data_IF_833359506547
#
_entry.id   IF_833359506547
#
_cell.length_a   1.000
_cell.length_b   1.000
_cell.length_c   1.000
_cell.angle_alpha   90.00
_cell.angle_beta   90.00
_cell.angle_gamma   90.00
#
_symmetry.space_group_name_H-M   'P 1'
#
loop_
_entity.id
_entity.type
_entity.pdbx_description
1 polymer ?
#
# COMPACT_ATOMS: atom_id res chain seq x y z
N UNK A 1 0.03 -29.61 93.43
CA UNK A 1 0.57 -28.35 92.91
C UNK A 1 1.13 -28.77 91.82
N UNK A 2 -0.07 -28.14 90.58
CA UNK A 2 0.08 -28.58 89.03
C UNK A 2 0.18 -27.23 88.29
N UNK A 3 1.22 -27.08 87.47
CA UNK A 3 1.37 -26.11 86.69
C UNK A 3 0.99 -26.70 85.41
N UNK A 4 0.05 -24.96 85.09
CA UNK A 4 -0.30 -25.07 83.43
C UNK A 4 0.97 -24.86 82.52
N UNK A 5 1.29 -25.72 81.62
CA UNK A 5 1.84 -25.33 80.66
C UNK A 5 0.93 -24.65 79.36
N UNK A 6 1.27 -23.11 78.77
CA UNK A 6 0.21 -22.93 77.72
C UNK A 6 0.96 -23.19 76.75
N UNK A 7 0.58 -23.96 75.73
CA UNK A 7 0.66 -24.10 74.35
C UNK A 7 0.35 -22.64 73.24
N UNK A 8 0.94 -22.17 72.80
CA UNK A 8 0.92 -21.10 71.77
C UNK A 8 0.89 -22.03 70.15
N UNK A 9 0.04 -21.94 69.56
CA UNK A 9 0.00 -22.66 68.48
C UNK A 9 -0.45 -21.02 67.17
N UNK A 10 0.97 -21.25 66.73
CA UNK A 10 1.14 -20.05 65.58
C UNK A 10 0.30 -20.64 64.05
N UNK A 11 -1.18 -19.64 64.21
CA UNK A 11 -1.20 -19.68 63.00
C UNK A 11 -0.58 -19.39 61.61
N UNK A 12 -0.18 -20.53 60.84
CA UNK A 12 1.08 -19.85 59.38
C UNK A 12 -0.32 -19.35 58.75
N UNK A 13 -0.94 -17.60 58.58
CA UNK A 13 -0.86 -17.22 57.34
C UNK A 13 -0.37 -17.38 56.15
N UNK A 14 -0.67 -18.64 55.35
CA UNK A 14 -0.38 -18.66 54.21
C UNK A 14 -0.82 -17.85 53.22
N UNK A 15 -0.09 -16.90 52.37
CA UNK A 15 -0.82 -15.94 51.43
C UNK A 15 -1.69 -17.08 50.06
N UNK A 16 -2.97 -16.42 50.02
CA UNK A 16 -3.66 -16.99 49.05
C UNK A 16 -3.11 -16.53 47.67
N UNK A 17 -2.10 -16.75 46.96
CA UNK A 17 -2.05 -16.32 45.47
C UNK A 17 -3.25 -16.64 44.45
N UNK A 18 -4.05 -15.35 44.29
CA UNK A 18 -5.08 -15.28 43.54
C UNK A 18 -4.60 -15.99 42.05
N UNK A 19 -5.17 -16.68 41.46
CA UNK A 19 -4.74 -16.70 39.98
C UNK A 19 -5.11 -15.81 39.47
N UNK A 20 -3.85 -15.01 38.77
CA UNK A 20 -4.00 -14.23 37.63
C UNK A 20 -5.13 -15.25 36.99
N UNK A 21 -6.23 -14.50 36.61
CA UNK A 21 -6.84 -14.50 35.15
C UNK A 21 -6.87 -13.76 34.34
N UNK A 22 -5.55 -14.72 33.09
CA UNK A 22 -5.05 -14.12 31.97
C UNK A 22 -6.64 -14.25 31.42
N UNK A 23 -7.23 -13.06 31.14
CA UNK A 23 -8.23 -12.56 30.58
C UNK A 23 -7.58 -13.31 29.28
N UNK A 24 -8.24 -13.95 28.68
CA UNK A 24 -8.12 -14.78 27.39
C UNK A 24 -8.79 -13.59 26.40
N UNK A 25 -7.95 -12.65 25.87
CA UNK A 25 -8.43 -11.68 24.98
C UNK A 25 -9.58 -12.67 23.42
N UNK A 26 -10.54 -12.47 23.80
CA UNK A 26 -11.85 -12.87 22.85
C UNK A 26 -10.79 -13.22 20.83
N UNK A 27 -10.90 -14.36 20.74
CA UNK A 27 -10.68 -14.86 19.38
C UNK A 27 -11.16 -13.44 18.51
N UNK A 28 -10.53 -12.61 18.22
CA UNK A 28 -10.94 -11.79 16.90
C UNK A 28 -10.43 -11.30 15.33
N UNK A 29 -10.96 -11.48 14.57
CA UNK A 29 -10.52 -11.52 13.16
C UNK A 29 -10.55 -9.80 13.08
N UNK A 30 -9.30 -9.54 12.07
CA UNK A 30 -9.39 -8.14 11.50
C UNK A 30 -9.26 -8.41 9.82
N UNK A 31 -10.05 -7.68 9.47
CA UNK A 31 -10.44 -7.73 7.89
C UNK A 31 -9.35 -6.69 7.14
N UNK A 32 -8.04 -6.92 6.26
CA UNK A 32 -6.69 -6.17 5.94
C UNK A 32 -7.26 -6.00 4.46
N UNK A 33 -7.57 -4.91 4.00
CA UNK A 33 -7.68 -4.57 2.40
C UNK A 33 -6.01 -4.96 1.92
N UNK A 34 -5.87 -5.60 1.04
CA UNK A 34 -4.93 -5.13 -0.26
C UNK A 34 -4.80 -5.07 -1.48
N UNK A 35 -3.90 -4.86 -2.10
CA UNK A 35 -4.12 -4.52 -3.75
C UNK A 35 -3.05 -5.74 -4.56
N UNK A 36 -3.66 -6.52 -5.55
CA UNK A 36 -2.84 -7.64 -6.00
C UNK A 36 -1.75 -7.23 -7.04
N UNK A 37 -0.62 -6.70 -5.76
CA UNK A 37 0.61 -5.59 -6.74
C UNK A 37 1.51 -6.00 -5.95
N UNK A 38 2.90 -5.95 -6.09
CA UNK A 38 3.99 -6.29 -5.43
C UNK A 38 4.35 -5.48 -4.50
N UNK A 39 3.71 -4.48 -4.52
CA UNK A 39 3.95 -2.85 -3.34
C UNK A 39 2.61 -2.93 -2.55
N UNK A 40 1.48 -3.74 -2.49
CA UNK A 40 0.67 -4.02 -1.81
C UNK A 40 0.54 -5.32 -0.61
N UNK A 41 2.15 -6.11 -0.81
CA UNK A 41 2.01 -7.27 0.03
C UNK A 41 2.36 -7.51 1.02
N UNK A 42 2.64 -6.09 2.03
CA UNK A 42 3.03 -6.15 3.52
C UNK A 42 2.19 -6.92 4.22
N UNK A 43 0.40 -6.74 3.95
CA UNK A 43 -0.89 -7.38 4.44
C UNK A 43 -0.34 -8.99 4.78
N UNK A 44 0.41 -9.45 3.92
CA UNK A 44 0.17 -11.01 3.55
C UNK A 44 1.69 -11.46 4.76
N UNK A 45 2.27 -10.68 5.69
CA UNK A 45 2.95 -11.12 6.27
C UNK A 45 2.58 -10.55 8.10
N UNK A 46 1.47 -10.04 8.14
CA UNK A 46 0.56 -9.00 9.30
C UNK A 46 0.62 -10.39 10.33
N UNK A 47 -0.10 -11.78 10.02
CA UNK A 47 -0.36 -12.76 10.80
C UNK A 47 0.80 -13.32 11.63
N UNK A 48 1.74 -12.91 10.92
CA UNK A 48 3.57 -13.69 11.37
C UNK A 48 3.79 -12.94 12.60
N UNK A 49 3.31 -11.61 12.82
CA UNK A 49 3.16 -10.31 13.92
C UNK A 49 2.14 -10.05 14.97
N UNK A 50 0.35 -10.65 14.47
CA UNK A 50 -0.15 -10.34 15.17
C UNK A 50 0.20 -11.13 16.46
N UNK A 51 -0.68 -10.53 17.62
CA UNK A 51 -0.76 -11.08 19.14
C UNK A 51 -1.65 -12.37 18.87
N UNK A 52 -1.34 -13.11 20.03
CA UNK A 52 -2.44 -13.97 20.22
C UNK A 52 -3.99 -13.96 20.24
N UNK A 53 -4.61 -14.55 19.55
CA UNK A 53 -5.91 -13.98 19.64
C UNK A 53 -6.50 -12.98 18.74
N UNK A 54 -5.32 -12.68 17.76
CA UNK A 54 -6.06 -11.84 16.15
C UNK A 54 -5.67 -12.60 15.19
N UNK A 55 -6.84 -13.21 14.39
CA UNK A 55 -6.90 -13.41 13.39
C UNK A 55 -6.88 -12.49 12.14
N UNK A 56 -5.88 -12.47 11.50
CA UNK A 56 -5.94 -11.39 10.40
C UNK A 56 -6.45 -12.07 8.83
N UNK A 57 -7.84 -11.77 8.29
CA UNK A 57 -8.23 -11.59 7.05
C UNK A 57 -7.62 -11.24 5.75
N UNK A 58 -7.43 -11.41 5.04
CA UNK A 58 -7.35 -10.50 4.10
C UNK A 58 -8.42 -10.56 2.45
N UNK A 59 -8.37 -9.71 2.31
CA UNK A 59 -9.69 -9.20 1.54
C UNK A 59 -8.94 -8.37 0.35
N UNK A 60 -8.65 -8.82 -0.71
CA UNK A 60 -7.73 -8.57 -2.41
C UNK A 60 -8.55 -7.67 -2.91
N UNK A 61 -7.79 -6.71 -3.42
CA UNK A 61 -9.14 -5.75 -4.82
C UNK A 61 -7.96 -5.68 -5.88
N UNK A 62 -9.03 -5.18 -6.66
CA UNK A 62 -7.93 -5.09 -8.19
C UNK A 62 -7.50 -3.33 -8.73
N UNK A 63 -8.55 -2.68 -7.53
CA UNK A 63 -8.98 -1.17 -7.83
C UNK A 63 -7.85 -0.46 -6.58
N UNK A 64 -7.52 0.70 -6.34
CA UNK A 64 -7.22 1.22 -5.26
C UNK A 64 -8.55 1.82 -4.85
N UNK A 65 -8.91 2.23 -6.11
CA UNK A 65 -10.54 2.70 -5.49
C UNK A 65 -11.45 1.65 -4.67
N UNK A 66 -11.45 0.79 -5.31
CA UNK A 66 -12.11 -0.51 -4.40
C UNK A 66 -11.51 -0.63 -3.12
N UNK A 67 -10.25 -0.62 -3.26
CA UNK A 67 -9.51 -1.15 -1.86
C UNK A 67 -9.56 0.31 -0.79
N UNK A 68 -10.17 1.90 -1.15
CA UNK A 68 -10.64 2.59 -0.67
C UNK A 68 -12.06 2.83 -0.25
N UNK A 69 -12.75 2.36 -1.30
CA UNK A 69 -14.16 2.39 -0.97
C UNK A 69 -14.89 0.69 0.41
N UNK A 70 -13.89 -0.07 0.62
CA UNK A 70 -14.04 -0.63 0.95
C UNK A 70 -13.35 -0.72 2.57
N UNK A 71 -12.82 0.25 2.67
CA UNK A 71 -12.13 1.13 4.64
C UNK A 71 -13.36 2.12 4.55
N UNK A 72 -14.08 3.05 3.59
CA UNK A 72 -14.80 3.53 3.75
C UNK A 72 -16.58 3.18 4.10
N UNK A 73 -16.90 2.12 3.48
CA UNK A 73 -17.87 1.39 3.68
C UNK A 73 -17.76 0.20 4.88
N UNK A 74 -16.63 0.00 5.35
CA UNK A 74 -16.39 -0.60 6.63
C UNK A 74 -16.13 -2.39 6.29
N UNK A 75 -16.36 -2.57 5.42
CA UNK A 75 -16.27 -3.92 4.54
C UNK A 75 -14.62 -4.59 4.89
N UNK A 76 -13.82 -3.70 5.05
CA UNK A 76 -12.12 -3.88 5.46
C UNK A 76 -12.19 -2.88 7.11
N UNK A 77 -11.40 -3.69 7.83
CA UNK A 77 -10.63 -2.16 8.96
C UNK A 77 -9.79 -1.65 8.66
N UNK A 78 -9.08 -2.00 8.16
CA UNK A 78 -7.52 -1.09 7.61
C UNK A 78 -7.30 -1.09 6.02
N UNK A 79 -6.56 -0.68 5.30
CA UNK A 79 -5.96 -1.10 4.05
C UNK A 79 -4.99 -0.60 3.62
N UNK A 80 -4.06 -1.33 2.35
CA UNK A 80 -3.44 -0.39 1.95
C UNK A 80 -3.53 -0.62 0.03
N UNK A 81 -3.57 1.00 -0.10
CA UNK A 81 -3.94 1.67 -1.61
C UNK A 81 -3.57 2.88 -1.40
N UNK A 82 -3.24 3.12 -2.82
CA UNK A 82 -2.72 4.11 -3.32
C UNK A 82 -3.14 5.93 -2.91
N UNK A 83 -2.22 6.54 -2.49
CA UNK A 83 -2.21 8.15 -1.83
C UNK A 83 -3.37 9.02 -3.07
N UNK A 84 -3.48 8.45 -4.36
CA UNK A 84 -4.41 9.26 -4.81
C UNK A 84 -5.72 8.63 -4.53
N UNK A 85 -5.67 7.51 -4.55
CA UNK A 85 -7.40 7.05 -4.19
C UNK A 85 -7.85 7.72 -2.97
N UNK A 86 -6.92 7.92 -1.99
CA UNK A 86 -6.93 8.40 -0.69
C UNK A 86 -7.37 9.85 -0.94
N UNK A 87 -6.37 10.40 -1.34
CA UNK A 87 -6.79 11.95 -1.62
C UNK A 87 -8.07 12.30 -2.46
N UNK A 88 -8.44 11.75 -3.60
CA UNK A 88 -9.88 11.99 -3.53
C UNK A 88 -10.79 11.82 -2.98
N UNK A 89 -10.82 10.60 -2.20
CA UNK A 89 -11.77 10.41 -1.21
C UNK A 89 -12.02 11.30 -0.23
N UNK A 90 -10.61 11.98 0.29
CA UNK A 90 -10.95 13.04 1.18
C UNK A 90 -10.76 14.20 0.71
N UNK A 91 -11.12 14.87 -0.68
CA UNK A 91 -11.18 15.87 -1.19
C UNK A 91 -12.83 15.81 -1.60
N UNK A 92 -12.93 14.61 -1.89
CA UNK A 92 -14.63 14.20 -1.61
C UNK A 92 -15.51 14.49 -0.17
N UNK A 93 -14.91 14.58 0.94
CA UNK A 93 -15.28 14.40 2.41
C UNK A 93 -15.65 12.79 2.66
N UNK A 94 -15.19 11.89 2.52
CA UNK A 94 -15.33 10.66 2.74
C UNK A 94 -14.59 10.64 3.82
N UNK A 95 -15.43 9.67 4.61
CA UNK A 95 -14.06 9.43 6.66
C UNK A 95 -13.45 8.51 6.06
N UNK A 96 -12.68 8.75 5.13
CA UNK A 96 -10.56 8.27 5.02
C UNK A 96 -10.04 8.94 6.00
N UNK A 97 -9.13 7.81 6.61
CA UNK A 97 -8.17 8.99 7.22
C UNK A 97 -6.47 7.90 7.31
N UNK A 98 -5.95 8.90 6.67
CA UNK A 98 -4.55 8.01 6.44
C UNK A 98 -3.99 7.67 7.77
N UNK A 99 -3.17 6.51 8.20
CA UNK A 99 -2.57 6.63 9.43
C UNK A 99 -1.54 5.98 9.42
N UNK A 100 -0.60 5.48 7.76
CA UNK A 100 0.41 5.57 8.04
C UNK A 100 1.42 5.41 6.45
N UNK A 101 2.44 5.31 6.30
CA UNK A 101 2.81 4.89 5.38
C UNK A 101 2.71 3.46 4.89
N UNK A 102 2.72 2.62 3.83
CA UNK A 102 2.78 1.46 2.89
C UNK A 102 3.86 1.59 2.29
N UNK A 103 3.89 1.78 1.25
CA UNK A 103 4.81 1.37 0.00
C UNK A 103 5.57 2.66 -0.74
N UNK A 104 7.15 3.07 -1.04
CA UNK A 104 7.06 3.88 -1.77
C UNK A 104 7.72 2.85 -3.24
N UNK A 105 7.64 4.20 -4.36
CA UNK A 105 7.56 3.54 -6.04
C UNK A 105 6.75 2.33 -5.85
N UNK A 106 7.23 1.31 -7.00
CA UNK A 106 6.63 0.24 -7.54
C UNK A 106 5.65 0.34 -8.80
N UNK A 107 6.18 1.47 -9.24
CA UNK A 107 5.63 1.84 -11.08
C UNK A 107 6.89 1.52 -12.25
N UNK A 108 6.54 1.62 -12.79
CA UNK A 108 6.93 2.32 -14.38
C UNK A 108 6.17 2.46 -15.23
N UNK A 109 7.20 3.45 -16.46
CA UNK A 109 6.82 3.56 -17.48
C UNK A 109 7.44 3.18 -18.73
N UNK A 110 6.80 1.98 -19.01
CA UNK A 110 6.86 0.75 -20.09
C UNK A 110 6.63 1.04 -21.59
N UNK A 111 7.55 1.18 -22.54
CA UNK A 111 7.12 0.88 -24.25
C UNK A 111 7.39 -0.39 -24.58
N UNK A 112 6.34 -0.42 -25.65
CA UNK A 112 7.01 -2.08 -26.62
C UNK A 112 8.11 -1.77 -26.83
N UNK A 113 9.28 -2.89 -26.93
CA UNK A 113 10.11 -2.98 -27.23
C UNK A 113 10.53 -2.84 -28.65
N UNK A 114 11.75 -1.90 -29.13
CA UNK A 114 12.18 -1.58 -30.00
C UNK A 114 10.70 -0.80 -31.02
N UNK A 115 9.84 0.17 -30.00
CA UNK A 115 9.25 1.48 -30.44
C UNK A 115 9.51 2.22 -30.53
N UNK A 116 11.14 2.87 -29.55
CA UNK A 116 12.01 3.98 -30.31
C UNK A 116 11.18 4.92 -29.14
N UNK A 117 10.68 4.90 -27.95
CA UNK A 117 10.16 5.65 -27.43
C UNK A 117 10.79 5.32 -25.84
N UNK A 118 12.18 6.57 -26.05
CA UNK A 118 12.72 6.27 -25.08
C UNK A 118 13.20 7.24 -24.24
N UNK A 119 11.54 8.44 -24.06
CA UNK A 119 11.54 9.32 -22.85
C UNK A 119 9.92 9.57 -22.72
N UNK A 120 10.06 10.61 -21.95
CA UNK A 120 8.27 10.93 -21.68
C UNK A 120 8.03 11.78 -23.01
N UNK A 121 8.57 12.50 -23.87
CA UNK A 121 7.92 13.55 -24.78
C UNK A 121 8.15 12.32 -26.13
N UNK A 122 8.48 11.10 -26.17
CA UNK A 122 8.46 10.19 -27.63
C UNK A 122 6.88 9.73 -27.12
N UNK A 123 6.36 9.72 -25.71
CA UNK A 123 4.61 9.31 -25.68
C UNK A 123 3.83 10.08 -26.95
N UNK A 124 4.21 11.30 -27.36
CA UNK A 124 3.28 12.04 -28.15
C UNK A 124 2.45 11.17 -29.31
N UNK A 125 1.33 11.49 -29.36
CA UNK A 125 0.65 10.73 -30.52
C UNK A 125 0.85 8.74 -30.16
N UNK A 126 1.00 8.41 -29.10
CA UNK A 126 1.04 7.20 -28.51
C UNK A 126 0.04 6.64 -27.78
N UNK A 127 -0.51 5.61 -28.03
CA UNK A 127 -1.57 4.75 -27.45
C UNK A 127 -0.66 4.40 -25.43
N UNK A 128 -1.40 5.14 -24.93
CA UNK A 128 -0.80 4.96 -23.31
C UNK A 128 -1.75 4.49 -22.51
N UNK A 129 -1.17 2.72 -22.45
CA UNK A 129 -2.45 2.09 -21.46
C UNK A 129 -2.69 3.10 -19.66
N UNK A 130 -3.21 3.80 -19.08
CA UNK A 130 -3.20 4.37 -17.94
C UNK A 130 -4.51 3.74 -17.15
N UNK A 131 -4.34 3.70 -15.69
CA UNK A 131 -5.68 3.23 -14.89
C UNK A 131 -6.05 4.64 -14.13
N UNK A 132 -7.54 4.91 -14.42
CA UNK A 132 -7.81 6.29 -14.26
C UNK A 132 -8.02 6.25 -12.16
N UNK A 133 -8.08 7.25 -11.61
CA UNK A 133 -7.86 7.59 -10.09
C UNK A 133 -6.89 6.85 -9.68
N UNK A 134 -5.55 6.44 -10.37
CA UNK A 134 -4.56 5.78 -9.44
C UNK A 134 -3.28 6.49 -9.37
N UNK A 135 -2.53 6.47 -8.49
CA UNK A 135 -1.29 6.91 -7.86
C UNK A 135 -0.15 7.29 -9.54
N UNK A 136 -0.40 6.25 -10.12
CA UNK A 136 0.40 6.08 -11.56
C UNK A 136 -0.24 7.01 -12.75
N UNK A 137 -1.34 6.95 -12.41
CA UNK A 137 -2.04 8.00 -13.19
C UNK A 137 -1.48 9.53 -12.83
N UNK A 138 -1.92 10.37 -11.77
CA UNK A 138 -1.05 11.28 -11.25
C UNK A 138 0.37 11.41 -11.99
N UNK A 139 1.28 10.62 -12.04
CA UNK A 139 2.48 10.69 -11.86
C UNK A 139 2.57 10.96 -13.66
N UNK A 140 1.82 10.04 -14.35
CA UNK A 140 2.37 10.14 -16.00
C UNK A 140 1.77 11.73 -16.58
N UNK A 141 0.45 11.82 -15.65
CA UNK A 141 -0.06 13.41 -15.97
C UNK A 141 1.35 14.52 -15.60
N UNK A 142 1.56 14.32 -14.39
CA UNK A 142 2.83 15.55 -14.32
C UNK A 142 4.03 15.23 -14.89
N UNK A 143 4.20 14.04 -15.15
CA UNK A 143 5.81 13.93 -16.54
C UNK A 143 5.46 14.25 -17.38
N UNK A 144 4.33 14.07 -18.05
CA UNK A 144 3.78 14.93 -19.20
C UNK A 144 3.93 16.28 -19.24
N UNK A 145 3.46 17.23 -17.96
CA UNK A 145 3.33 18.47 -17.86
C UNK A 145 4.37 18.90 -17.98
N UNK A 146 5.89 18.57 -17.22
CA UNK A 146 6.89 18.66 -17.21
C UNK A 146 7.98 18.91 -18.08
N UNK A 147 7.23 18.00 -19.19
CA UNK A 147 7.98 18.24 -20.86
C UNK A 147 7.04 18.79 -21.76
N UNK A 148 6.20 19.63 -21.05
CA UNK A 148 5.46 20.80 -21.87
C UNK A 148 4.45 20.04 -22.94
N UNK A 149 3.87 18.84 -22.45
CA UNK A 149 3.03 17.68 -23.00
C UNK A 149 1.42 18.05 -21.76
N UNK A 150 0.30 17.48 -22.45
CA UNK A 150 -0.96 16.93 -21.99
C UNK A 150 -1.26 15.53 -21.78
N UNK A 151 -2.64 14.86 -21.62
CA UNK A 151 -3.48 14.22 -21.66
C UNK A 151 -3.87 14.12 -23.08
N UNK A 152 -3.90 15.35 -23.49
CA UNK A 152 -4.10 15.15 -25.03
C UNK A 152 -3.30 15.17 -26.28
N UNK A 153 -2.26 14.84 -25.29
CA UNK A 153 -0.96 14.84 -26.62
C UNK A 153 -0.63 13.72 -26.71
N UNK A 154 -1.44 12.64 -25.86
CA UNK A 154 -1.25 10.88 -26.45
C UNK A 154 -2.77 10.50 -26.49
N UNK A 155 -2.82 9.55 -26.70
CA UNK A 155 -4.52 8.39 -26.67
C UNK A 155 -4.33 8.02 -25.87
N UNK A 156 -5.17 8.44 -24.34
CA UNK A 156 -4.82 7.44 -23.00
C UNK A 156 -5.89 6.54 -23.17
N UNK A 157 -5.58 5.19 -23.02
CA UNK A 157 -6.20 4.05 -22.79
C UNK A 157 -6.63 3.72 -21.49
N UNK A 158 -7.49 3.47 -21.44
CA UNK A 158 -8.15 3.17 -19.82
C UNK A 158 -7.77 1.39 -19.91
N UNK A 159 -6.88 0.68 -18.99
CA UNK A 159 -6.28 -0.56 -18.99
C UNK A 159 -6.31 -0.81 -17.48
N UNK A 160 -6.55 -1.88 -16.56
CA UNK A 160 -6.63 -2.87 -15.49
C UNK A 160 -5.07 -3.10 -16.02
N UNK A 161 -4.55 -2.66 -14.35
CA UNK A 161 -2.66 -3.24 -14.47
C UNK A 161 -2.61 -4.35 -14.42
N UNK A 162 -3.20 -5.33 -14.29
CA UNK A 162 -3.38 -6.41 -14.55
C UNK A 162 -2.77 -7.11 -16.05
N UNK A 163 -4.10 -6.38 -16.39
CA UNK A 163 -4.17 -6.44 -18.53
C UNK A 163 -3.04 -5.59 -18.98
N UNK A 164 -2.20 -4.71 -18.89
CA UNK A 164 -1.63 -3.98 -19.59
C UNK A 164 0.05 -4.44 -20.08
N UNK A 165 0.68 -5.20 -19.49
CA UNK A 165 1.50 -6.23 -20.00
C UNK A 165 1.05 -6.39 -21.33
N UNK A 166 -0.14 -7.75 -20.94
CA UNK A 166 -1.10 -8.26 -22.52
C UNK A 166 -1.38 -7.15 -23.57
N UNK A 167 -1.60 -6.65 -23.35
CA UNK A 167 -2.01 -5.11 -24.32
C UNK A 167 -0.82 -4.65 -25.09
N UNK A 168 0.35 -4.29 -24.29
CA UNK A 168 1.45 -4.16 -25.10
C UNK A 168 1.68 -5.39 -25.71
N UNK A 169 1.79 -6.42 -25.60
CA UNK A 169 2.53 -7.92 -26.15
C UNK A 169 1.33 -7.47 -27.43
N UNK A 170 -0.05 -8.02 -27.57
CA UNK A 170 -0.67 -7.96 -28.94
C UNK A 170 -0.73 -6.48 -29.49
N UNK A 171 0.01 -5.49 -28.62
CA UNK A 171 -0.20 -4.12 -29.97
C UNK A 171 -0.98 -3.21 -29.82
N UNK A 172 -2.22 -3.43 -28.81
CA UNK A 172 -3.15 -2.13 -28.61
C UNK A 172 -2.75 -1.14 -27.80
N UNK A 173 -1.38 -1.22 -27.17
CA UNK A 173 -0.95 0.55 -26.49
C UNK A 173 -0.13 0.03 -27.09
N UNK A 174 0.99 0.86 -27.35
CA UNK A 174 2.48 1.54 -27.35
C UNK A 174 3.09 1.14 -26.14
N UNK A 175 2.69 1.68 -25.07
CA UNK A 175 3.36 2.37 -23.89
C UNK A 175 2.41 1.86 -22.73
N UNK A 176 2.73 1.78 -21.76
CA UNK A 176 1.83 1.87 -20.34
C UNK A 176 2.59 2.58 -19.06
N UNK A 177 2.10 3.48 -18.43
CA UNK A 177 2.21 3.59 -16.52
C UNK A 177 1.92 2.18 -15.83
N UNK A 178 2.24 1.73 -15.38
CA UNK A 178 2.19 0.26 -14.59
C UNK A 178 2.08 0.34 -13.37
N UNK A 179 1.89 -0.45 -12.49
CA UNK A 179 2.13 -1.45 -11.16
C UNK A 179 2.73 -2.27 -11.61
N UNK A 180 3.47 -2.49 -10.33
CA UNK A 180 4.32 -4.19 -10.42
C UNK A 180 3.51 -5.11 -9.54
N UNK A 181 3.40 -6.28 -10.74
CA UNK A 181 4.66 -6.58 -10.87
C UNK A 181 4.51 -6.41 -13.07
N UNK A 182 3.73 -5.91 -13.12
CA UNK A 182 3.53 -5.63 -14.75
C UNK A 182 4.74 -4.86 -15.66
N UNK A 183 5.57 -3.91 -15.11
CA UNK A 183 6.10 -3.42 -15.53
C UNK A 183 7.26 -4.74 -15.91
N UNK A 184 7.86 -5.28 -14.16
CA UNK A 184 8.72 -6.65 -14.51
C UNK A 184 8.53 -7.60 -15.38
N UNK A 185 7.45 -8.11 -15.25
CA UNK A 185 7.13 -8.56 -16.50
C UNK A 185 7.46 -8.41 -17.92
N UNK A 186 7.05 -7.23 -18.33
CA UNK A 186 6.86 -6.30 -19.61
C UNK A 186 8.67 -6.47 -20.12
N UNK A 187 9.01 -6.16 -19.16
CA UNK A 187 10.85 -6.10 -19.37
C UNK A 187 11.73 -7.72 -19.55
N UNK A 188 11.18 -8.54 -18.33
CA UNK A 188 11.74 -9.72 -17.89
C UNK A 188 11.35 -10.96 -19.05
N UNK A 189 10.22 -10.78 -19.68
CA UNK A 189 9.77 -11.20 -20.96
C UNK A 189 10.15 -10.59 -22.18
N UNK A 190 10.81 -9.37 -22.46
CA UNK A 190 11.34 -9.00 -23.54
C UNK A 190 10.17 -8.20 -24.64
N UNK A 191 8.98 -8.11 -24.12
CA UNK A 191 7.89 -7.69 -24.68
C UNK A 191 8.00 -5.90 -24.45
N UNK A 192 8.60 -5.45 -23.33
CA UNK A 192 8.44 -4.12 -22.88
C UNK A 192 10.46 -3.86 -22.69
N UNK A 193 10.40 -2.34 -22.86
CA UNK A 193 11.51 -1.61 -22.36
C UNK A 193 11.22 -0.53 -21.30
N UNK A 194 12.19 -0.33 -20.97
CA UNK A 194 11.90 0.84 -19.20
C UNK A 194 12.00 2.26 -19.97
N UNK A 195 11.15 3.04 -20.00
CA UNK A 195 11.42 4.35 -20.57
C UNK A 195 11.74 4.97 -19.18
N UNK A 196 11.14 4.91 -18.05
CA UNK A 196 11.52 5.70 -16.83
C UNK A 196 10.66 5.13 -15.69
N UNK A 197 11.21 5.21 -14.48
CA UNK A 197 11.12 5.35 -13.23
C UNK A 197 10.03 7.05 -12.93
N UNK A 198 8.93 7.09 -12.64
CA UNK A 198 8.37 8.67 -12.82
C UNK A 198 8.89 9.50 -11.75
N UNK A 199 9.52 8.88 -10.58
CA UNK A 199 9.76 9.70 -9.28
C UNK A 199 10.26 10.91 -9.59
N UNK A 200 10.71 11.52 -10.32
CA UNK A 200 11.47 12.38 -10.99
C UNK A 200 10.79 13.46 -10.80
N UNK A 201 9.83 13.89 -9.47
CA UNK A 201 8.68 15.12 -9.58
C UNK A 201 8.63 14.96 -8.19
N UNK A 202 8.63 16.73 -7.48
CA UNK A 202 8.26 17.00 -6.12
C UNK A 202 7.60 16.01 -5.29
N UNK A 203 6.50 15.27 -6.10
CA UNK A 203 6.09 14.28 -5.14
C UNK A 203 6.58 13.34 -4.67
N UNK A 204 7.88 13.11 -5.20
CA UNK A 204 8.60 11.86 -4.37
C UNK A 204 8.76 10.43 -5.12
N UNK A 205 8.77 9.18 -4.45
CA UNK A 205 8.39 8.34 -4.64
C UNK A 205 7.27 7.60 -3.66
N UNK A 206 6.11 8.21 -2.82
CA UNK A 206 5.14 7.86 -2.09
C UNK A 206 3.91 7.57 -3.22
N UNK A 207 3.85 5.99 -3.35
CA UNK A 207 3.00 5.03 -4.26
C UNK A 207 1.60 4.69 -3.09
N UNK A 208 1.69 3.69 -2.29
CA UNK A 208 1.10 4.01 -1.33
C UNK A 208 0.54 4.36 0.29
N UNK A 209 -0.44 4.21 1.02
CA UNK A 209 -0.81 4.38 2.05
C UNK A 209 -1.54 3.27 2.79
N UNK A 210 -1.10 3.46 4.21
CA UNK A 210 -2.29 2.41 5.12
C UNK A 210 -3.37 3.54 5.49
N UNK A 211 -4.57 3.22 5.09
CA UNK A 211 -5.61 3.76 5.47
C UNK A 211 -6.57 3.40 6.21
N UNK A 212 -7.81 3.45 7.26
CA UNK A 212 -8.96 3.14 7.63
C UNK A 212 -9.97 4.40 7.83
N UNK A 213 -11.10 3.96 9.00
CA UNK A 213 -12.29 4.77 8.86
C UNK A 213 -12.19 5.74 9.64
N UNK A 214 -12.37 7.16 9.99
CA UNK A 214 -12.58 7.58 10.98
C UNK A 214 -13.40 7.30 12.24
N UNK A 215 -14.78 6.30 11.80
CA UNK A 215 -15.24 5.49 12.73
C UNK A 215 -14.55 4.40 13.84
N UNK A 216 -13.47 3.78 13.16
CA UNK A 216 -12.39 2.87 13.33
C UNK A 216 -12.33 3.14 14.32
N UNK A 217 -11.41 4.76 14.17
CA UNK A 217 -10.51 5.40 14.83
C UNK A 217 -11.08 5.57 16.08
N UNK A 218 -12.36 6.14 16.44
CA UNK A 218 -13.38 6.73 17.19
C UNK A 218 -13.47 5.30 18.08
N UNK A 219 -14.25 4.52 17.31
CA UNK A 219 -14.21 2.82 17.84
C UNK A 219 -13.61 1.67 18.89
N UNK A 220 -12.20 1.52 18.13
CA UNK A 220 -11.40 1.34 18.87
C UNK A 220 -10.17 1.78 18.46
N UNK A 221 -9.29 2.99 18.95
CA UNK A 221 -7.79 3.29 18.43
C UNK A 221 -6.87 2.47 19.40
N UNK A 222 -7.32 1.47 20.00
CA UNK A 222 -6.78 0.78 20.25
C UNK A 222 -6.17 -0.52 19.38
N UNK A 223 -7.27 -0.96 18.65
CA UNK A 223 -7.11 -1.81 17.56
C UNK A 223 -6.08 -1.03 16.46
N UNK A 224 -6.15 0.12 15.59
CA UNK A 224 -5.48 1.00 14.57
C UNK A 224 -4.20 1.35 15.34
N UNK A 225 -3.97 1.05 16.42
CA UNK A 225 -2.82 1.07 16.72
C UNK A 225 -1.75 -0.26 16.83
N UNK A 226 -3.00 -0.94 17.38
CA UNK A 226 -2.08 -2.70 16.95
C UNK A 226 -1.86 -2.85 15.78
N UNK A 227 -2.53 -2.32 14.84
CA UNK A 227 -2.38 -3.10 13.49
C UNK A 227 -0.97 -2.01 13.14
N UNK A 228 -1.04 -0.49 13.06
CA UNK A 228 0.27 0.46 13.07
C UNK A 228 1.40 -0.51 13.31
N UNK A 229 1.40 -0.97 14.61
CA UNK A 229 2.57 -1.60 15.37
C UNK A 229 2.49 -3.35 14.85
N UNK A 230 1.59 -3.98 14.09
CA UNK A 230 1.85 -5.07 13.10
C UNK A 230 2.30 -4.97 11.73
N UNK A 231 2.00 -4.08 11.18
CA UNK A 231 2.61 -2.86 10.11
C UNK A 231 3.51 -2.56 10.03
N UNK A 232 4.33 -1.96 11.02
CA UNK A 232 6.42 -1.61 11.26
C UNK A 232 6.30 -2.69 11.27
N UNK A 233 6.67 -3.54 11.66
CA UNK A 233 6.75 -5.12 12.00
C UNK A 233 7.00 -6.25 10.92
N UNK A 234 6.04 -5.60 10.01
CA UNK A 234 6.12 -6.48 9.10
C UNK A 234 6.97 -5.90 7.77
N UNK A 235 6.86 -4.49 7.55
CA UNK A 235 7.51 -3.38 6.84
C UNK A 235 9.48 -3.46 7.30
N UNK A 236 9.72 -3.74 8.59
CA UNK A 236 11.49 -3.94 9.06
C UNK A 236 11.21 -5.02 8.35
N UNK A 237 10.41 -6.19 8.38
CA UNK A 237 10.79 -7.79 8.31
C UNK A 237 10.79 -7.98 6.49
N UNK A 238 10.48 -7.01 6.17
CA UNK A 238 10.16 -7.69 4.30
C UNK A 238 11.32 -6.24 3.71
N UNK A 239 11.81 -5.75 4.16
CA UNK A 239 13.09 -5.09 3.98
C UNK A 239 14.29 -5.33 4.13
N UNK A 240 14.42 -6.33 5.48
CA UNK A 240 15.73 -7.46 5.49
C UNK A 240 15.78 -8.87 5.08
N UNK A 241 14.27 -8.91 4.28
CA UNK A 241 14.48 -10.64 3.78
C UNK A 241 13.81 -10.34 2.79
N UNK A 242 14.40 -9.87 2.33
CA UNK A 242 13.90 -9.77 0.33
C UNK A 242 13.71 -10.85 -0.62
N UNK A 243 14.63 -11.88 0.02
CA UNK A 243 14.36 -13.16 -0.78
C UNK A 243 13.08 -14.09 -0.19
N UNK A 244 12.91 -13.50 0.83
CA UNK A 244 11.51 -14.42 1.58
C UNK A 244 10.31 -13.60 0.87
N UNK A 245 10.41 -12.54 0.62
CA UNK A 245 9.35 -11.61 -0.11
C UNK A 245 9.17 -12.09 -1.34
N UNK A 246 10.04 -12.62 -2.21
CA UNK A 246 10.20 -12.56 -3.72
C UNK A 246 9.59 -14.13 -3.50
N UNK A 247 10.44 -14.95 -2.80
CA UNK A 247 9.28 -16.36 -2.66
C UNK A 247 7.94 -16.41 -2.73
N UNK A 248 7.22 -15.37 -1.51
CA UNK A 248 5.98 -15.18 -1.15
C UNK A 248 5.13 -14.14 -1.88
N UNK A 249 5.80 -13.71 -2.48
CA UNK A 249 5.09 -12.37 -4.25
C UNK A 249 4.68 -13.72 -4.99
N UNK A 250 5.64 -14.51 -5.88
CA UNK A 250 5.61 -15.58 -7.01
C UNK A 250 4.34 -16.50 -6.53
N UNK A 251 4.67 -17.15 -4.95
CA UNK A 251 3.42 -17.87 -4.98
C UNK A 251 1.94 -17.10 -4.65
N UNK A 252 1.93 -16.06 -4.25
CA UNK A 252 0.61 -15.38 -3.68
C UNK A 252 0.11 -14.79 -4.79
N UNK A 253 0.70 -14.12 -6.22
CA UNK A 253 0.35 -13.26 -7.02
C UNK A 253 0.39 -13.70 -7.94
N UNK A 254 0.98 -15.53 -8.15
CA UNK A 254 1.44 -16.48 -9.44
C UNK A 254 1.80 -15.34 -10.58
N UNK A 255 3.32 -14.30 -10.34
CA UNK A 255 3.80 -13.80 -11.79
C UNK A 255 5.22 -14.55 -11.14
N UNK A 256 5.79 -14.81 -12.43
CA UNK A 256 6.86 -15.47 -12.53
C UNK A 256 8.06 -14.78 -12.07
N UNK A 257 8.92 -15.67 -11.70
CA UNK A 257 10.36 -15.07 -10.68
C UNK A 257 11.06 -14.23 -10.99
N UNK A 258 11.24 -14.06 -12.60
CA UNK A 258 12.05 -12.95 -13.14
C UNK A 258 11.29 -11.79 -13.18
N UNK A 259 10.04 -11.51 -13.23
CA UNK A 259 9.31 -10.60 -12.88
C UNK A 259 9.57 -10.01 -11.51
N UNK A 260 9.04 -10.93 -10.53
CA UNK A 260 8.95 -10.22 -9.36
C UNK A 260 10.81 -10.02 -8.71
N UNK A 261 11.46 -10.77 -9.51
CA UNK A 261 12.92 -10.75 -9.20
C UNK A 261 13.62 -9.04 -9.97
N UNK A 262 12.51 -8.78 -11.11
CA UNK A 262 12.67 -7.39 -11.82
C UNK A 262 12.68 -6.34 -10.50
N UNK A 263 11.38 -6.05 -10.59
CA UNK A 263 10.71 -5.40 -10.00
C UNK A 263 11.82 -5.07 -8.09
N UNK A 264 11.66 -6.09 -7.49
CA UNK A 264 12.49 -6.13 -6.02
C UNK A 264 14.25 -5.40 -6.87
N UNK A 265 14.36 -6.22 -7.38
CA UNK A 265 16.46 -6.01 -7.41
C UNK A 265 16.50 -4.54 -7.90
N UNK A 266 15.30 -4.15 -9.19
CA UNK A 266 15.84 -1.96 -9.34
C UNK A 266 15.81 -1.38 -8.65
N UNK A 267 15.37 -1.76 -6.98
CA UNK A 267 14.98 -1.05 -5.97
C UNK A 267 14.37 0.06 -6.26
N UNK A 268 12.83 -0.45 -7.19
CA UNK A 268 11.66 0.03 -7.23
C UNK A 268 10.59 -0.45 -6.39
N UNK A 269 10.87 -1.00 -5.36
CA UNK A 269 9.90 -1.28 -4.24
C UNK A 269 10.65 -1.09 -2.87
N UNK A 270 9.94 0.01 -2.30
CA UNK A 270 9.88 0.04 -1.06
C UNK A 270 9.11 -0.15 -0.03
N UNK A 271 9.29 -1.02 1.22
CA UNK A 271 8.18 -0.70 2.34
C UNK A 271 8.70 -0.39 3.41
N UNK A 272 7.55 0.87 3.56
CA UNK A 272 7.73 2.05 4.56
C UNK A 272 6.12 1.91 5.19
N UNK A 273 6.55 2.18 6.75
CA UNK A 273 5.79 2.67 7.41
C UNK A 273 5.22 3.51 8.31
N UNK A 274 6.23 4.43 8.39
CA UNK A 274 6.57 5.58 8.84
C UNK A 274 5.47 6.55 8.34
N UNK A 275 4.87 7.29 9.17
CA UNK A 275 3.76 8.77 8.96
C UNK A 275 4.99 9.67 9.22
N UNK A 276 6.32 10.07 8.85
CA UNK A 276 6.81 10.85 8.82
C UNK A 276 6.60 12.58 8.09
N UNK A 277 7.39 13.45 8.52
CA UNK A 277 7.48 14.90 8.19
C UNK A 277 7.78 14.28 6.36
N UNK A 278 8.56 13.97 5.88
CA UNK A 278 8.90 13.57 4.59
C UNK A 278 7.47 12.64 4.04
N UNK A 279 7.09 12.02 4.47
CA UNK A 279 5.78 11.72 3.85
C UNK A 279 4.47 12.69 3.97
N UNK A 280 4.40 13.43 5.07
CA UNK A 280 3.23 13.99 5.48
C UNK A 280 3.46 15.59 4.17
N UNK A 281 4.92 15.78 3.53
CA UNK A 281 5.18 16.33 2.91
C UNK A 281 5.24 16.48 1.53
N UNK A 282 4.85 15.23 1.09
CA UNK A 282 4.93 14.23 -0.26
C UNK A 282 3.29 14.46 -0.38
N UNK A 283 2.66 13.59 0.90
CA UNK A 283 1.15 13.74 0.42
C UNK A 283 0.42 14.94 0.68
N UNK A 284 0.83 16.10 0.93
CA UNK A 284 0.62 17.68 0.35
C UNK A 284 1.00 17.99 -0.99
N UNK A 285 2.29 17.76 -1.02
CA UNK A 285 2.50 18.11 -3.10
C UNK A 285 1.68 17.62 -3.65
N UNK A 286 1.59 16.03 -3.39
CA UNK A 286 0.50 15.30 -3.92
C UNK A 286 -0.88 15.71 -4.13
N UNK A 287 -1.65 15.74 -3.29
CA UNK A 287 -2.71 16.51 -3.40
C UNK A 287 -3.11 17.95 -4.30
N UNK A 288 -1.65 18.95 -3.92
CA UNK A 288 -1.59 19.83 -4.62
C UNK A 288 -1.31 19.72 -5.94
N UNK A 289 -0.77 18.56 -6.44
CA UNK A 289 -0.38 18.25 -7.82
C UNK A 289 -1.46 17.92 -8.48
N UNK A 290 -2.70 17.17 -7.61
CA UNK A 290 -3.56 16.35 -8.49
C UNK A 290 -4.41 18.08 -8.58
N UNK A 291 -4.60 19.15 -7.32
CA UNK A 291 -5.37 20.13 -7.66
C UNK A 291 -5.19 20.81 -9.04
N UNK A 292 -3.75 21.20 -9.63
CA UNK A 292 -3.01 21.63 -10.34
C UNK A 292 -3.53 20.63 -12.15
N UNK A 293 -3.65 19.40 -11.26
CA UNK A 293 -3.63 18.15 -12.93
C UNK A 293 -5.84 18.52 -12.99
N UNK A 294 -6.30 19.21 -11.86
CA UNK A 294 -7.74 19.05 -12.09
C UNK A 294 -8.46 17.93 -12.05
N UNK A 295 -8.01 17.11 -11.19
CA UNK A 295 -8.27 15.68 -10.83
C UNK A 295 -9.03 15.94 -9.36
N UNK A 296 -8.43 16.47 -8.67
CA UNK A 296 -9.70 17.32 -7.50
C UNK A 296 -9.99 18.64 -7.66
N UNK A 297 -11.18 19.17 -6.96
CA UNK A 297 -11.92 20.82 -7.31
C UNK A 297 -10.94 21.25 -6.19
N UNK A 298 -10.63 20.90 -4.38
CA UNK A 298 -10.32 21.25 -3.30
C UNK A 298 -9.60 20.65 -2.47
N UNK A 299 -8.64 20.96 -1.82
CA UNK A 299 -7.80 19.99 -1.29
C UNK A 299 -8.22 19.05 0.03
N UNK A 300 -7.69 18.69 0.23
CA UNK A 300 -8.53 17.52 1.65
C UNK A 300 -8.13 18.27 2.66
N UNK A 301 -8.85 18.01 3.97
CA UNK A 301 -8.77 18.70 4.85
C UNK A 301 -7.47 18.05 5.41
N UNK A 302 -6.51 18.33 5.43
CA UNK A 302 -5.28 17.28 6.25
C UNK A 302 -5.26 17.27 7.68
N UNK A 303 -5.45 18.54 8.59
CA UNK A 303 -6.04 17.72 9.89
C UNK A 303 -6.77 16.83 10.20
N UNK A 304 -7.83 16.44 9.29
CA UNK A 304 -8.62 15.03 9.10
C UNK A 304 -8.13 14.02 8.33
N UNK A 305 -7.34 14.13 7.32
CA UNK A 305 -6.32 13.14 6.22
C UNK A 305 -5.12 12.76 6.74
#
# INVERSE_FOLDING_TARGET
>A
MIRRRHLLTAAALAPLAAPHLAHAQAARTVKVGSLRLIHSMTPHFYQRFAPAGLTIEIITFDSPTDGKNAVVTRSVDVGGFGIAAATLGAAAGEPVVVVGAFCNRGMGVIAKKGSGITDIAGLRGKRVGIWPGSTQEVFILERLRMTGMSVRDITAVRVPFGEMHAMLSRGDIDAYVGAEPGPGLSISSGVGELVEYPYGTAMGGLNMIMGTSEALIAEDPALVKTMLGIHRRASEFMMANKAEVAAATVRILGAPRAAVDQALGADNVEYIWKLDDTVLGQSRTYAQQMLTLRQIRQLPDFPKF
#
